data_IF_124644891095
#
_entry.id   IF_124644891095
#
_cell.length_a   1.000
_cell.length_b   1.000
_cell.length_c   1.000
_cell.angle_alpha   90.00
_cell.angle_beta   90.00
_cell.angle_gamma   90.00
#
_symmetry.space_group_name_H-M   'P 1'
#
loop_
_entity.id
_entity.type
_entity.pdbx_description
1 polymer ?
#
# COMPACT_ATOMS: atom_id res chain seq x y z
N UNK A 1 32.29 -2.78 5.32
CA UNK A 1 31.77 -0.91 5.74
C UNK A 1 32.68 -0.12 4.88
N UNK A 2 32.06 0.97 4.49
CA UNK A 2 32.63 1.81 3.53
C UNK A 2 33.76 3.06 4.18
N UNK A 3 34.70 2.94 3.52
CA UNK A 3 35.91 3.70 4.11
C UNK A 3 35.52 5.62 3.84
N UNK A 4 36.05 6.03 4.85
CA UNK A 4 35.93 7.37 4.76
C UNK A 4 36.69 8.83 4.20
N UNK A 5 36.74 9.58 3.37
CA UNK A 5 37.99 10.40 2.99
C UNK A 5 37.34 11.77 3.26
N UNK A 6 38.23 12.61 4.18
CA UNK A 6 37.76 14.11 3.97
C UNK A 6 37.99 14.59 3.45
N UNK A 7 37.28 15.97 2.91
CA UNK A 7 36.69 16.59 1.57
C UNK A 7 37.73 18.27 1.33
N UNK A 8 38.64 18.43 0.76
CA UNK A 8 38.99 20.46 0.64
C UNK A 8 38.17 21.20 0.43
N UNK A 9 38.02 22.10 1.07
CA UNK A 9 37.17 23.33 1.57
C UNK A 9 36.38 24.38 0.32
N UNK A 10 35.82 23.70 -0.69
CA UNK A 10 35.71 24.30 -1.99
C UNK A 10 33.99 23.22 -2.68
N UNK A 11 33.18 24.11 -2.76
CA UNK A 11 32.24 23.66 -3.46
C UNK A 11 32.35 23.04 -4.91
N UNK A 12 31.76 21.67 -4.90
CA UNK A 12 32.29 20.76 -6.19
C UNK A 12 30.75 19.58 -6.38
N UNK A 13 30.37 20.53 -7.05
CA UNK A 13 28.56 19.93 -7.82
C UNK A 13 29.04 18.72 -8.00
N UNK A 14 30.39 18.54 -9.12
CA UNK A 14 30.80 16.91 -9.81
C UNK A 14 30.46 16.33 -8.58
N UNK A 15 31.31 16.15 -7.20
CA UNK A 15 31.26 15.54 -6.42
C UNK A 15 30.24 14.90 -5.87
N UNK A 16 29.37 15.96 -5.47
CA UNK A 16 28.08 15.64 -5.05
C UNK A 16 26.84 15.04 -6.07
N UNK A 17 27.33 14.65 -7.34
CA UNK A 17 26.58 13.86 -8.03
C UNK A 17 27.19 12.52 -8.13
N UNK A 18 28.63 12.40 -8.55
CA UNK A 18 29.78 11.50 -7.84
C UNK A 18 29.01 10.63 -6.97
N UNK A 19 29.18 11.12 -5.78
CA UNK A 19 28.16 10.45 -4.56
C UNK A 19 26.91 9.98 -4.48
N UNK A 20 26.17 10.79 -5.39
CA UNK A 20 25.20 10.20 -5.34
C UNK A 20 24.72 8.42 -6.54
N UNK A 21 25.96 8.77 -7.57
CA UNK A 21 26.62 8.08 -8.40
C UNK A 21 26.70 6.48 -8.10
N UNK A 22 27.36 6.88 -7.09
CA UNK A 22 28.29 5.95 -6.47
C UNK A 22 27.44 5.23 -5.92
N UNK A 23 26.25 5.64 -4.52
CA UNK A 23 25.25 5.22 -4.42
C UNK A 23 24.41 4.23 -4.80
N UNK A 24 24.39 4.75 -6.38
CA UNK A 24 23.28 3.94 -7.71
C UNK A 24 23.75 2.64 -7.60
N UNK A 25 25.29 2.84 -8.29
CA UNK A 25 25.98 1.86 -8.34
C UNK A 25 26.10 0.53 -7.37
N UNK A 26 26.82 1.01 -6.29
CA UNK A 26 26.43 0.22 -4.99
C UNK A 26 24.88 -0.33 -4.96
N UNK A 27 23.83 0.28 -4.82
CA UNK A 27 22.68 -0.51 -4.76
C UNK A 27 22.32 -1.78 -6.21
N UNK A 28 23.07 -1.39 -7.23
CA UNK A 28 22.83 -2.56 -8.90
C UNK A 28 23.60 -3.64 -8.49
N UNK A 29 25.31 -2.92 -7.79
CA UNK A 29 26.57 -4.21 -8.04
C UNK A 29 26.46 -5.30 -6.63
N UNK A 30 26.08 -4.96 -5.40
CA UNK A 30 26.33 -5.09 -4.02
C UNK A 30 27.22 -5.44 -3.69
N UNK A 31 28.51 -4.38 -4.21
CA UNK A 31 30.04 -4.68 -3.87
C UNK A 31 30.17 -3.60 -2.59
N UNK A 32 30.20 -4.14 -1.64
CA UNK A 32 30.35 -3.29 -0.09
C UNK A 32 31.77 -2.19 0.07
N UNK A 33 32.49 -2.30 -0.64
CA UNK A 33 34.02 -2.24 -0.91
C UNK A 33 34.20 -1.10 -1.48
N UNK A 34 33.05 -0.30 -1.82
CA UNK A 34 33.70 0.68 -2.67
C UNK A 34 33.83 2.24 -1.65
N UNK A 35 34.54 2.89 -1.90
CA UNK A 35 34.42 3.98 -1.23
C UNK A 35 33.43 5.09 -1.74
N UNK A 36 33.30 5.80 -0.13
CA UNK A 36 32.27 6.81 -0.09
C UNK A 36 32.67 8.21 0.09
N UNK A 37 32.53 9.04 -0.69
CA UNK A 37 33.43 10.35 -0.75
C UNK A 37 32.16 11.35 0.14
N UNK A 38 32.52 11.59 1.43
CA UNK A 38 31.65 12.59 2.22
C UNK A 38 31.61 14.29 1.46
N UNK A 39 30.18 14.27 1.49
CA UNK A 39 30.08 15.43 0.54
C UNK A 39 29.78 17.07 1.73
N UNK A 40 30.43 17.86 1.37
CA UNK A 40 30.40 19.32 2.41
C UNK A 40 28.69 20.02 2.07
N UNK A 41 27.97 20.43 2.93
CA UNK A 41 26.83 21.31 2.29
C UNK A 41 27.16 22.43 1.28
N UNK A 42 28.83 22.91 1.07
CA UNK A 42 28.97 23.59 -0.01
C UNK A 42 28.83 22.88 -1.60
N UNK A 43 29.34 21.21 -1.34
CA UNK A 43 29.20 20.59 -2.61
C UNK A 43 27.45 20.35 -2.83
N UNK A 44 26.24 20.32 -1.97
CA UNK A 44 25.04 20.26 -2.32
C UNK A 44 24.64 21.49 -2.32
N UNK A 45 24.59 22.60 -1.83
CA UNK A 45 24.31 23.65 -2.52
C UNK A 45 24.72 24.01 -3.74
N UNK A 46 25.90 23.56 -4.81
CA UNK A 46 26.10 23.85 -6.34
C UNK A 46 25.38 22.49 -6.47
N UNK A 47 24.55 21.63 -6.26
CA UNK A 47 23.20 20.71 -7.01
C UNK A 47 22.35 21.71 -7.02
N UNK A 48 22.01 22.73 -6.63
CA UNK A 48 20.85 23.60 -6.37
C UNK A 48 20.32 23.59 -8.16
N UNK A 49 19.02 23.09 -8.65
CA UNK A 49 18.25 22.67 -9.91
C UNK A 49 19.44 21.92 -10.72
N UNK A 50 19.91 20.88 -9.87
CA UNK A 50 20.09 19.78 -10.32
C UNK A 50 19.12 18.37 -10.47
N UNK A 51 18.50 17.86 -11.34
CA UNK A 51 17.66 16.83 -11.37
C UNK A 51 18.44 15.59 -10.80
N UNK A 52 18.20 14.51 -9.42
CA UNK A 52 18.84 14.02 -9.28
C UNK A 52 18.07 13.02 -9.04
N UNK A 53 16.43 12.76 -9.50
CA UNK A 53 15.43 12.13 -9.82
C UNK A 53 15.87 10.98 -10.09
N UNK A 54 16.60 10.95 -11.26
CA UNK A 54 16.81 9.71 -12.49
C UNK A 54 17.88 8.58 -11.61
N UNK A 55 18.47 8.93 -11.09
CA UNK A 55 19.52 8.41 -10.23
C UNK A 55 19.12 8.01 -8.47
N UNK A 56 17.97 8.51 -8.31
CA UNK A 56 17.34 8.18 -7.22
C UNK A 56 16.27 7.04 -7.26
N UNK A 57 15.82 7.46 -8.39
CA UNK A 57 15.14 6.25 -8.95
C UNK A 57 15.36 5.11 -9.26
N UNK A 58 16.85 4.93 -10.17
CA UNK A 58 17.50 3.74 -10.05
C UNK A 58 18.04 2.82 -8.92
N UNK A 59 18.68 3.86 -8.34
CA UNK A 59 18.86 3.33 -6.77
C UNK A 59 17.89 2.90 -6.02
N UNK A 60 17.09 3.45 -5.68
CA UNK A 60 15.52 2.92 -4.75
C UNK A 60 14.96 1.73 -5.50
N UNK A 61 14.99 1.46 -6.61
CA UNK A 61 14.26 -0.02 -7.47
C UNK A 61 15.58 -1.14 -7.62
N UNK A 62 16.64 -0.93 -7.25
CA UNK A 62 17.63 -1.70 -7.48
C UNK A 62 18.20 -2.52 -6.29
N UNK A 63 18.63 -4.02 -6.77
CA UNK A 63 18.54 -5.17 -5.43
C UNK A 63 18.85 -4.99 -4.43
N UNK A 64 19.77 -4.18 -4.43
CA UNK A 64 20.42 -3.97 -2.43
C UNK A 64 20.41 -2.32 -2.95
N UNK A 65 19.12 -1.90 -2.69
CA UNK A 65 18.99 -0.55 -2.24
C UNK A 65 18.95 -0.14 -0.72
N UNK A 66 19.43 -0.54 -0.32
CA UNK A 66 19.43 -0.59 1.18
C UNK A 66 21.29 -0.39 1.17
N UNK A 67 22.33 -1.13 0.50
CA UNK A 67 23.69 -0.32 0.55
C UNK A 67 23.89 1.18 -0.70
N UNK A 68 22.75 1.46 -1.35
CA UNK A 68 22.98 2.62 -1.87
C UNK A 68 22.48 3.76 -1.09
N UNK A 69 21.07 3.01 -0.44
CA UNK A 69 20.90 3.95 0.97
C UNK A 69 21.76 4.51 2.29
N UNK A 70 22.66 3.19 2.77
CA UNK A 70 23.94 3.56 3.42
C UNK A 70 25.08 4.40 2.85
N UNK A 71 25.15 4.28 1.44
CA UNK A 71 26.16 5.20 1.12
C UNK A 71 25.38 6.57 0.77
N UNK A 72 24.50 7.42 0.67
CA UNK A 72 23.74 8.32 0.36
C UNK A 72 24.18 8.90 1.84
N UNK A 73 23.67 8.31 3.18
CA UNK A 73 23.79 8.56 4.27
C UNK A 73 25.42 8.83 4.77
N UNK A 74 26.26 7.85 4.68
CA UNK A 74 27.86 8.09 4.80
C UNK A 74 28.34 9.45 4.09
N UNK A 75 27.75 9.55 2.88
CA UNK A 75 28.00 11.04 1.91
C UNK A 75 27.55 12.23 2.69
N UNK A 76 26.39 11.90 3.74
CA UNK A 76 26.00 13.24 3.93
C UNK A 76 24.70 13.58 2.89
N UNK A 77 24.55 12.97 1.98
CA UNK A 77 23.95 13.41 0.88
C UNK A 77 22.20 13.22 1.46
N UNK A 78 21.58 12.67 2.74
CA UNK A 78 20.68 12.09 3.15
C UNK A 78 20.19 14.00 4.16
N UNK A 79 21.39 14.61 4.95
CA UNK A 79 20.83 15.48 5.92
C UNK A 79 20.81 16.59 5.14
N UNK A 80 20.65 16.89 3.94
CA UNK A 80 20.43 18.31 2.76
C UNK A 80 19.22 17.69 1.86
N UNK A 81 18.85 16.39 1.15
CA UNK A 81 18.34 16.30 0.04
C UNK A 81 17.03 15.75 0.98
N UNK A 82 17.33 14.55 1.76
CA UNK A 82 16.19 14.42 2.65
C UNK A 82 16.57 14.02 3.95
N UNK A 83 16.35 15.22 4.90
CA UNK A 83 16.45 15.43 6.37
C UNK A 83 15.58 14.75 7.36
N UNK A 84 14.27 14.73 6.70
CA UNK A 84 13.08 13.71 7.23
C UNK A 84 13.64 12.17 7.21
N UNK A 85 14.23 11.68 6.10
CA UNK A 85 14.67 10.47 6.22
C UNK A 85 15.84 10.02 7.10
N UNK A 86 16.90 11.17 7.08
CA UNK A 86 17.71 11.60 8.11
C UNK A 86 17.73 11.57 9.83
N UNK A 87 16.54 11.78 9.84
CA UNK A 87 16.11 12.12 10.98
C UNK A 87 15.20 10.54 12.05
N UNK A 88 15.35 9.57 10.94
CA UNK A 88 15.34 8.03 11.21
C UNK A 88 16.48 7.65 11.67
N UNK A 89 17.51 7.92 11.54
CA UNK A 89 18.97 7.45 11.95
C UNK A 89 19.20 7.23 13.41
N UNK A 90 19.18 6.22 13.78
CA UNK A 90 19.69 6.17 15.24
C UNK A 90 18.23 6.24 16.34
N UNK A 91 16.93 6.71 15.04
CA UNK A 91 15.86 6.94 16.25
C UNK A 91 15.19 5.35 16.51
N UNK A 92 15.58 5.18 17.87
CA UNK A 92 14.46 3.99 18.47
C UNK A 92 15.49 3.42 19.75
N UNK A 93 15.10 3.10 20.55
CA UNK A 93 15.08 2.56 22.33
C UNK A 93 16.49 1.69 21.98
N UNK A 94 17.45 2.03 22.43
CA UNK A 94 18.93 1.41 22.65
C UNK A 94 18.91 0.49 23.98
N UNK A 95 17.60 -0.21 24.26
CA UNK A 95 17.63 -0.77 25.26
C UNK A 95 16.69 -2.03 24.79
N UNK A 96 16.31 -2.75 23.57
CA UNK A 96 15.35 -4.11 23.84
C UNK A 96 13.86 -3.84 23.32
N UNK A 97 12.99 -2.86 23.06
CA UNK A 97 11.72 -2.45 22.89
C UNK A 97 11.43 -2.32 21.75
N UNK A 98 12.27 -1.26 20.74
CA UNK A 98 11.66 -0.81 19.58
C UNK A 98 12.80 -0.87 18.89
N UNK A 99 12.79 -1.43 17.58
CA UNK A 99 13.98 -1.09 16.45
C UNK A 99 13.79 -0.13 15.67
N UNK A 100 15.81 0.31 15.50
CA UNK A 100 15.97 1.78 15.09
C UNK A 100 15.22 1.42 13.72
N UNK A 101 14.52 2.90 13.55
CA UNK A 101 13.39 3.08 12.11
C UNK A 101 14.32 3.14 10.74
N UNK A 102 15.66 3.69 11.19
CA UNK A 102 16.29 3.65 9.62
C UNK A 102 16.44 1.90 9.22
N UNK A 103 17.13 1.26 10.36
CA UNK A 103 17.11 -0.09 9.47
C UNK A 103 15.88 -0.56 9.84
N UNK A 104 15.11 -0.74 10.05
CA UNK A 104 13.38 -1.03 9.68
C UNK A 104 12.95 -0.75 8.16
N UNK A 105 13.27 1.00 8.22
CA UNK A 105 12.88 1.48 6.98
C UNK A 105 13.86 0.97 5.87
N UNK A 106 15.54 0.77 5.52
CA UNK A 106 15.91 0.01 5.00
C UNK A 106 16.02 -1.41 4.46
N UNK A 107 15.25 -2.12 5.61
CA UNK A 107 14.99 -4.12 5.63
C UNK A 107 13.70 -3.50 4.54
N UNK A 108 12.54 -1.98 4.93
CA UNK A 108 11.29 -2.66 3.85
C UNK A 108 11.12 -1.91 2.71
N UNK A 109 12.26 -1.19 2.43
CA UNK A 109 12.59 -0.74 0.75
C UNK A 109 13.09 -2.16 -0.13
N UNK A 110 14.22 -2.76 0.43
CA UNK A 110 14.78 -3.75 0.05
C UNK A 110 13.99 -5.32 -0.33
N UNK A 111 12.92 -5.04 0.99
CA UNK A 111 11.68 -6.45 0.49
C UNK A 111 10.84 -5.53 -0.48
N UNK A 112 10.36 -4.51 -0.41
CA UNK A 112 9.18 -4.22 -1.33
C UNK A 112 9.67 -4.59 -3.06
N UNK A 113 8.37 -4.59 -3.32
CA UNK A 113 8.83 -5.15 -5.04
C UNK A 113 9.54 -3.84 -5.52
N UNK A 114 10.00 -3.89 -6.37
CA UNK A 114 10.84 -3.22 -7.27
C UNK A 114 10.19 -1.99 -8.19
N UNK A 115 9.11 -1.44 -7.78
CA UNK A 115 8.52 -0.38 -8.36
C UNK A 115 8.23 1.13 -7.88
N UNK A 116 8.78 1.74 -8.08
CA UNK A 116 8.91 3.32 -7.90
C UNK A 116 8.00 3.95 -6.51
N UNK A 117 6.62 3.67 -7.01
CA UNK A 117 5.26 4.20 -6.36
C UNK A 117 5.63 3.60 -4.83
N UNK A 118 5.96 1.98 -4.54
CA UNK A 118 5.91 1.36 -3.50
C UNK A 118 7.00 1.81 -2.70
N UNK A 119 8.72 1.40 -3.52
CA UNK A 119 9.81 1.59 -2.50
C UNK A 119 10.20 2.77 -2.33
N UNK A 120 9.43 3.87 -3.22
CA UNK A 120 9.39 5.71 -2.20
C UNK A 120 8.59 5.70 -1.40
N UNK A 121 7.41 4.80 -1.24
CA UNK A 121 6.60 4.89 -0.12
C UNK A 121 7.00 4.36 0.96
N UNK A 122 7.87 2.75 0.86
CA UNK A 122 8.88 2.54 1.83
C UNK A 122 9.78 3.07 2.51
N UNK A 123 10.38 4.21 1.61
CA UNK A 123 11.17 5.00 2.11
C UNK A 123 11.06 6.16 3.39
N UNK A 124 9.09 6.85 3.05
CA UNK A 124 8.41 7.39 3.68
C UNK A 124 7.43 6.96 4.87
N UNK A 125 6.89 5.88 4.49
CA UNK A 125 5.99 5.42 5.32
C UNK A 125 6.01 5.66 6.68
N UNK A 126 7.65 5.76 7.42
CA UNK A 126 7.65 5.90 8.82
C UNK A 126 8.32 7.18 9.48
N UNK A 127 8.68 8.07 8.38
CA UNK A 127 8.95 9.27 8.57
C UNK A 127 8.04 9.94 9.87
N UNK A 128 7.00 10.32 9.90
CA UNK A 128 6.23 10.83 10.99
C UNK A 128 6.22 10.21 12.22
N UNK A 129 7.25 9.02 12.94
CA UNK A 129 7.50 8.40 13.83
C UNK A 129 8.52 9.29 14.71
N UNK A 130 9.19 10.10 13.94
CA UNK A 130 9.75 11.13 15.01
C UNK A 130 9.40 12.38 15.33
N UNK A 131 8.39 12.54 15.21
CA UNK A 131 7.46 13.98 15.35
C UNK A 131 6.11 13.24 15.91
N UNK A 132 6.22 12.04 16.36
CA UNK A 132 4.72 11.18 16.98
C UNK A 132 4.99 10.94 18.30
N UNK A 133 6.65 10.49 18.48
CA UNK A 133 6.96 9.98 19.77
C UNK A 133 6.08 10.24 21.20
N UNK A 134 5.76 8.86 22.01
CA UNK A 134 5.27 9.66 22.99
C UNK A 134 4.94 8.63 23.60
N UNK A 135 4.82 8.83 25.58
CA UNK A 135 5.12 7.67 26.48
C UNK A 135 4.03 7.72 27.16
N UNK A 136 3.35 6.14 27.46
CA UNK A 136 2.56 6.00 28.16
C UNK A 136 3.06 5.84 29.39
N UNK A 137 2.50 5.76 30.40
CA UNK A 137 2.47 5.68 31.62
C UNK A 137 3.50 4.75 32.52
N UNK A 138 3.32 3.76 31.76
CA UNK A 138 4.33 2.63 31.84
C UNK A 138 5.95 2.56 31.28
N UNK A 139 6.14 3.88 30.41
CA UNK A 139 7.21 3.82 29.81
C UNK A 139 6.80 3.01 28.55
N UNK A 140 5.93 2.58 27.94
CA UNK A 140 5.21 2.15 26.44
C UNK A 140 5.85 3.30 25.56
N UNK A 141 6.13 3.16 24.19
CA UNK A 141 6.60 3.82 23.50
C UNK A 141 5.42 3.93 22.04
N UNK A 142 4.80 4.87 22.12
CA UNK A 142 3.91 4.89 21.10
C UNK A 142 4.02 6.40 20.20
N UNK A 143 3.48 5.68 18.95
CA UNK A 143 3.53 6.75 17.80
C UNK A 143 2.27 7.12 16.66
N UNK A 144 1.22 7.31 17.46
CA UNK A 144 0.16 7.52 16.96
C UNK A 144 -0.77 8.82 16.09
N UNK A 145 -0.47 8.62 15.09
CA UNK A 145 -1.03 9.09 13.61
C UNK A 145 0.17 9.50 13.06
N UNK A 146 1.36 8.94 13.45
CA UNK A 146 2.18 8.20 12.52
C UNK A 146 2.32 8.70 10.97
N UNK A 147 1.38 7.88 10.35
CA UNK A 147 0.43 8.15 8.99
C UNK A 147 0.34 9.09 8.73
N UNK A 148 -0.42 9.77 9.23
CA UNK A 148 -0.55 11.44 9.15
C UNK A 148 0.02 12.34 8.91
N UNK A 149 0.94 11.95 9.68
CA UNK A 149 2.54 13.03 10.49
C UNK A 149 2.97 12.98 9.37
N UNK A 150 4.05 11.61 8.52
CA UNK A 150 4.60 11.30 7.95
C UNK A 150 4.08 12.09 5.92
N UNK A 151 2.51 11.68 5.91
CA UNK A 151 2.14 12.34 4.99
C UNK A 151 1.98 13.74 4.56
N UNK A 152 1.80 14.31 5.94
CA UNK A 152 1.55 15.89 5.64
C UNK A 152 3.56 16.39 6.09
N UNK A 153 4.81 15.70 5.94
CA UNK A 153 5.80 15.91 5.92
C UNK A 153 6.31 15.38 4.33
N UNK A 154 5.90 14.50 4.00
CA UNK A 154 6.09 14.11 2.27
C UNK A 154 5.65 14.79 1.88
N UNK A 155 4.11 15.83 2.05
CA UNK A 155 3.84 16.93 1.47
C UNK A 155 4.89 18.17 1.49
N UNK A 156 5.59 18.47 2.44
CA UNK A 156 6.16 19.51 2.71
C UNK A 156 8.21 19.43 1.83
N UNK A 157 8.27 17.95 2.06
CA UNK A 157 9.78 17.27 1.36
C UNK A 157 8.96 17.58 -0.42
N UNK A 158 8.06 17.44 -0.70
CA UNK A 158 7.90 17.39 -2.22
C UNK A 158 7.61 18.89 -2.76
N UNK A 159 7.02 19.63 -1.99
CA UNK A 159 7.23 21.13 -2.07
C UNK A 159 8.51 21.85 -2.01
N UNK A 160 9.54 21.30 -1.33
CA UNK A 160 10.99 21.68 -1.11
C UNK A 160 12.07 21.07 -2.15
N UNK A 161 11.50 19.92 -2.66
CA UNK A 161 12.47 18.93 -3.47
C UNK A 161 11.99 18.72 -5.14
N UNK A 162 10.35 19.17 -5.14
CA UNK A 162 9.54 18.45 -6.46
C UNK A 162 10.10 17.50 -7.18
N UNK A 163 10.73 16.29 -7.01
CA UNK A 163 11.18 15.22 -7.23
C UNK A 163 10.04 14.42 -7.78
N UNK A 164 8.55 14.89 -7.55
CA UNK A 164 7.45 13.79 -8.41
C UNK A 164 6.52 15.15 -9.02
N UNK A 165 7.07 16.09 -9.39
CA UNK A 165 6.33 17.47 -9.29
C UNK A 165 5.79 17.30 -11.00
N UNK A 166 6.76 16.26 -11.81
CA UNK A 166 5.98 15.88 -13.36
C UNK A 166 5.58 14.79 -13.31
N UNK A 167 4.91 14.01 -12.09
CA UNK A 167 4.47 12.96 -12.35
C UNK A 167 3.50 12.36 -11.25
N UNK A 168 2.46 13.66 -11.50
CA UNK A 168 1.45 13.54 -10.48
C UNK A 168 1.12 12.27 -10.04
N UNK A 169 0.87 11.50 -10.79
CA UNK A 169 0.41 9.80 -10.31
C UNK A 169 1.17 9.55 -9.85
N UNK A 170 2.11 9.46 -9.68
CA UNK A 170 2.93 8.71 -8.90
C UNK A 170 3.38 9.94 -7.54
N UNK A 171 3.49 10.75 -7.65
CA UNK A 171 3.50 11.49 -6.40
C UNK A 171 2.17 11.15 -5.52
N UNK A 172 0.97 11.16 -5.94
CA UNK A 172 -0.07 11.06 -5.13
C UNK A 172 -0.23 9.40 -4.97
N UNK A 173 -0.04 8.60 -5.80
CA UNK A 173 0.56 7.22 -4.90
C UNK A 173 1.00 6.87 -3.85
N UNK A 174 2.18 7.80 -4.07
CA UNK A 174 3.05 7.23 -2.81
C UNK A 174 2.90 8.30 -1.60
N UNK A 175 2.01 9.12 -1.94
CA UNK A 175 1.28 9.74 -0.83
C UNK A 175 0.36 9.05 0.07
N UNK A 176 -0.49 8.83 -0.87
CA UNK A 176 -1.76 7.77 -0.74
C UNK A 176 -1.13 6.79 0.29
N UNK A 177 0.09 5.59 -0.06
CA UNK A 177 0.58 4.60 0.26
C UNK A 177 0.84 5.14 1.62
N UNK A 178 1.82 5.98 2.04
CA UNK A 178 2.64 6.48 3.51
C UNK A 178 1.31 6.91 4.00
N UNK A 179 0.05 7.53 3.88
CA UNK A 179 -1.13 7.76 4.69
C UNK A 179 -1.49 6.36 4.87
N UNK A 180 -1.80 5.55 4.62
CA UNK A 180 -2.25 4.72 4.45
C UNK A 180 -1.57 2.88 4.74
N UNK A 181 -0.49 3.04 5.06
CA UNK A 181 0.36 1.75 5.06
C UNK A 181 0.08 0.79 6.29
N UNK A 182 -0.34 1.54 7.37
CA UNK A 182 -1.00 0.73 8.68
C UNK A 182 -2.57 -0.30 8.15
N UNK A 183 -3.05 0.18 7.32
CA UNK A 183 -4.55 -0.13 7.24
C UNK A 183 -4.69 -1.37 6.57
N UNK A 184 -3.79 -1.95 6.00
CA UNK A 184 -4.14 -3.27 5.68
C UNK A 184 -3.82 -4.47 6.65
N UNK A 185 -2.71 -3.56 7.61
CA UNK A 185 -1.72 -4.46 9.01
C UNK A 185 -3.33 -4.71 9.80
N UNK A 186 -4.24 -3.84 9.97
CA UNK A 186 -5.33 -3.97 10.84
C UNK A 186 -6.14 -5.21 10.89
N UNK A 187 -6.18 -5.73 9.48
CA UNK A 187 -7.06 -7.07 9.11
C UNK A 187 -7.24 -8.00 10.16
N UNK A 188 -8.40 -8.17 10.22
CA UNK A 188 -8.08 -9.37 11.20
C UNK A 188 -9.56 -10.47 10.13
N UNK A 189 -9.35 -11.86 10.77
CA UNK A 189 -10.19 -12.94 10.40
C UNK A 189 -11.83 -12.66 10.34
N UNK A 190 -11.87 -12.19 11.37
CA UNK A 190 -13.59 -11.77 11.55
C UNK A 190 -13.77 -10.41 11.50
N UNK A 191 -13.25 -9.85 10.35
CA UNK A 191 -13.87 -9.00 9.22
C UNK A 191 -15.37 -9.50 8.65
N UNK A 192 -16.12 -8.67 8.69
CA UNK A 192 -17.33 -8.76 7.90
C UNK A 192 -16.90 -9.00 6.71
N UNK A 193 -18.19 -9.04 5.63
CA UNK A 193 -17.85 -8.69 4.34
C UNK A 193 -18.26 -7.62 4.18
N UNK A 194 -18.97 -6.65 4.40
CA UNK A 194 -19.26 -5.52 4.45
C UNK A 194 -18.27 -4.45 4.89
N UNK A 195 -17.55 -4.94 5.90
CA UNK A 195 -15.81 -4.62 6.12
C UNK A 195 -15.29 -4.55 4.92
N UNK A 196 -14.78 -5.90 4.84
CA UNK A 196 -13.32 -6.21 3.78
C UNK A 196 -14.17 -5.16 2.26
N UNK A 197 -15.57 -4.94 1.91
CA UNK A 197 -15.83 -4.41 0.82
C UNK A 197 -15.68 -2.46 1.09
N UNK A 198 -15.88 -2.51 2.27
CA UNK A 198 -15.53 -0.90 2.26
C UNK A 198 -14.23 -0.84 2.45
N UNK A 199 -13.37 -1.98 2.91
CA UNK A 199 -11.74 -1.39 2.65
C UNK A 199 -11.46 -0.98 1.65
N UNK A 200 -11.93 -2.14 0.69
CA UNK A 200 -11.87 -2.39 -0.63
C UNK A 200 -11.77 -0.79 -1.56
N UNK A 201 -13.38 -0.07 -1.20
CA UNK A 201 -13.81 0.94 -1.68
C UNK A 201 -13.13 2.13 -1.34
N UNK A 202 -12.46 2.10 0.32
CA UNK A 202 -11.66 3.42 0.40
C UNK A 202 -10.43 3.20 -0.16
N UNK A 203 -9.64 2.13 -0.55
CA UNK A 203 -8.25 2.23 -1.16
C UNK A 203 -8.15 1.89 -2.07
N UNK A 204 -9.41 1.36 -3.44
CA UNK A 204 -9.55 2.07 -4.52
C UNK A 204 -8.18 1.28 -5.57
N UNK A 205 -7.74 1.90 -6.06
CA UNK A 205 -7.04 2.15 -7.72
C UNK A 205 -5.07 0.81 -6.62
N UNK A 206 -5.28 2.05 -5.78
CA UNK A 206 -3.75 1.46 -4.69
C UNK A 206 -3.85 0.18 -3.90
N UNK A 207 -5.05 -0.47 -3.94
CA UNK A 207 -4.84 -1.56 -3.54
C UNK A 207 -3.73 -2.88 -3.34
N UNK A 208 -3.66 -3.43 -4.77
CA UNK A 208 -2.26 -3.82 -5.11
C UNK A 208 -0.97 -3.61 -4.31
N UNK A 209 -0.82 -2.27 -4.51
CA UNK A 209 0.34 -1.54 -3.99
C UNK A 209 0.53 -1.42 -2.24
N UNK A 210 -0.78 -1.23 -2.15
CA UNK A 210 -0.70 -1.31 -0.47
C UNK A 210 -0.59 -2.52 0.05
N UNK A 211 -0.96 -3.52 -0.67
CA UNK A 211 -0.85 -4.70 0.14
C UNK A 211 0.64 -5.17 0.13
N UNK A 212 1.12 -4.72 -1.05
CA UNK A 212 2.82 -5.05 -1.53
C UNK A 212 3.66 -4.49 -0.57
N UNK A 213 3.02 -2.82 -0.56
CA UNK A 213 3.94 -2.28 1.23
C UNK A 213 3.67 -3.05 2.06
N UNK A 214 2.56 -3.67 2.37
CA UNK A 214 2.27 -4.07 3.73
C UNK A 214 2.76 -5.13 4.26
N UNK A 215 3.11 -6.17 3.32
CA UNK A 215 3.72 -7.23 3.17
C UNK A 215 5.16 -7.06 3.38
N UNK A 216 5.70 -6.01 3.05
CA UNK A 216 7.40 -5.67 3.21
C UNK A 216 7.34 -5.64 4.20
N UNK A 217 6.57 -4.49 4.81
CA UNK A 217 6.79 -4.00 6.16
C UNK A 217 7.20 -4.60 7.26
N UNK A 218 6.60 -6.64 6.94
CA UNK A 218 6.96 -6.80 8.16
C UNK A 218 7.54 -7.66 8.46
N UNK A 219 9.02 -6.86 8.91
CA UNK A 219 10.32 -7.11 8.81
C UNK A 219 10.67 -8.02 10.64
N UNK A 220 9.79 -9.08 11.02
CA UNK A 220 9.93 -9.46 12.49
C UNK A 220 11.07 -10.52 11.70
N UNK A 221 11.76 -10.52 12.93
CA UNK A 221 12.87 -12.06 12.63
C UNK A 221 12.64 -13.31 12.86
N UNK A 222 11.13 -13.43 13.59
CA UNK A 222 10.52 -14.46 13.93
C UNK A 222 9.73 -15.03 12.83
N UNK A 223 10.33 -16.19 12.43
CA UNK A 223 9.65 -16.48 11.38
C UNK A 223 8.12 -17.14 11.40
N UNK A 224 7.88 -17.55 12.16
CA UNK A 224 6.37 -18.07 12.64
C UNK A 224 5.40 -16.64 12.68
N UNK A 225 5.98 -15.84 13.50
CA UNK A 225 5.21 -14.16 13.48
C UNK A 225 5.13 -13.65 11.59
N UNK A 226 5.96 -14.18 10.61
CA UNK A 226 6.38 -12.85 9.90
C UNK A 226 5.65 -14.15 8.65
N UNK A 227 5.46 -15.39 8.81
CA UNK A 227 4.20 -16.18 8.07
C UNK A 227 3.14 -15.96 8.33
N UNK A 228 2.44 -15.80 9.54
CA UNK A 228 1.29 -15.39 9.84
C UNK A 228 0.98 -13.95 9.36
N UNK A 229 1.60 -12.99 9.10
CA UNK A 229 1.43 -11.47 9.02
C UNK A 229 1.07 -11.77 7.43
N UNK A 230 1.84 -12.39 6.99
CA UNK A 230 2.17 -12.17 6.10
C UNK A 230 0.74 -13.20 5.21
N UNK A 231 0.57 -14.25 5.97
CA UNK A 231 -1.05 -15.37 5.75
C UNK A 231 -1.95 -13.95 5.83
N UNK A 232 -1.79 -13.68 7.12
CA UNK A 232 -3.14 -12.60 6.81
C UNK A 232 -3.20 -11.32 6.00
N UNK A 233 -2.83 -10.39 5.20
CA UNK A 233 -2.53 -9.92 3.96
C UNK A 233 -2.89 -10.80 3.37
N UNK A 234 -2.49 -11.78 2.57
CA UNK A 234 -2.67 -12.64 1.60
C UNK A 234 -4.94 -13.22 1.68
N UNK A 235 -4.63 -13.39 2.55
CA UNK A 235 -6.19 -13.28 3.03
C UNK A 235 -7.02 -12.43 2.91
N UNK A 236 -6.75 -10.97 3.66
CA UNK A 236 -7.11 -10.10 2.81
C UNK A 236 -7.61 -9.94 1.29
N UNK A 237 -6.32 -10.04 0.41
CA UNK A 237 -6.22 -10.19 -0.71
C UNK A 237 -7.68 -11.27 -1.43
N UNK A 238 -7.40 -12.17 -1.14
CA UNK A 238 -8.28 -13.33 -1.27
C UNK A 238 -9.60 -13.03 -1.12
N UNK A 239 -10.08 -12.40 -0.12
CA UNK A 239 -11.22 -12.18 0.51
C UNK A 239 -11.87 -11.02 -0.64
N UNK A 240 -11.34 -10.10 -0.54
CA UNK A 240 -11.48 -8.88 -1.69
C UNK A 240 -12.05 -9.51 -3.01
N UNK A 241 -11.01 -10.02 -3.60
CA UNK A 241 -11.00 -10.51 -4.82
C UNK A 241 -12.32 -11.48 -4.97
N UNK A 242 -12.83 -12.84 -3.94
CA UNK A 242 -13.95 -13.38 -4.02
C UNK A 242 -15.19 -12.35 -4.03
N UNK A 243 -15.13 -11.83 -3.12
CA UNK A 243 -16.51 -10.77 -2.85
C UNK A 243 -16.50 -9.70 -4.40
N UNK A 244 -15.47 -9.16 -4.76
CA UNK A 244 -15.86 -8.60 -6.78
C UNK A 244 -16.00 -9.39 -7.34
N UNK A 245 -15.90 -10.91 -7.29
CA UNK A 245 -16.41 -12.04 -7.78
C UNK A 245 -17.82 -11.92 -8.05
N UNK A 246 -18.18 -12.01 -6.58
CA UNK A 246 -19.63 -12.22 -5.98
C UNK A 246 -20.31 -11.34 -6.35
N UNK A 247 -19.62 -9.92 -6.04
CA UNK A 247 -20.53 -8.72 -6.87
C UNK A 247 -20.60 -8.42 -8.27
N UNK A 248 -20.22 -9.16 -8.77
CA UNK A 248 -19.85 -9.02 -10.23
C UNK A 248 -20.64 -10.20 -11.05
N UNK A 249 -21.51 -10.93 -10.37
CA UNK A 249 -22.08 -12.12 -10.73
C UNK A 249 -23.79 -11.08 -11.30
N UNK A 250 -23.97 -11.02 -12.24
CA UNK A 250 -25.62 -10.88 -12.44
C UNK A 250 -26.61 -11.52 -12.30
N UNK A 251 -27.21 -10.94 -11.17
CA UNK A 251 -28.68 -11.96 -10.66
C UNK A 251 -28.87 -12.39 -12.12
N UNK A 252 -29.63 -13.65 -12.26
CA UNK A 252 -30.51 -14.50 -13.58
C UNK A 252 -31.73 -13.70 -13.56
N UNK A 253 -32.23 -13.53 -12.20
CA UNK A 253 -33.82 -12.63 -12.64
C UNK A 253 -33.07 -11.06 -13.12
N UNK A 254 -34.07 -10.65 -13.41
CA UNK A 254 -34.28 -8.81 -13.61
C UNK A 254 -34.64 -8.22 -12.60
N UNK A 255 -33.95 -6.95 -12.01
CA UNK A 255 -34.38 -5.86 -11.39
C UNK A 255 -36.20 -5.86 -11.40
N UNK A 256 -37.06 -5.76 -10.31
CA UNK A 256 -38.09 -5.25 -9.91
C UNK A 256 -39.13 -6.64 -10.67
N UNK A 257 -38.59 -7.76 -10.83
CA UNK A 257 -39.55 -9.64 -10.97
C UNK A 257 -40.23 -9.67 -9.72
N UNK A 258 -39.62 -9.29 -9.04
CA UNK A 258 -40.45 -9.32 -7.62
C UNK A 258 -41.66 -8.59 -7.28
N UNK A 259 -41.58 -7.21 -7.68
CA UNK A 259 -42.40 -6.15 -7.71
C UNK A 259 -43.91 -6.48 -9.04
N UNK A 260 -43.49 -7.20 -10.05
CA UNK A 260 -44.73 -7.63 -11.27
C UNK A 260 -44.94 -9.35 -10.56
N UNK A 261 -44.29 -10.20 -9.85
CA UNK A 261 -45.29 -11.50 -9.22
C UNK A 261 -45.82 -10.48 -8.11
N UNK A 262 -45.49 -9.46 -7.54
CA UNK A 262 -46.39 -9.69 -6.28
C UNK A 262 -47.99 -8.61 -7.24
N UNK A 263 -47.52 -8.06 -8.08
CA UNK A 263 -48.52 -7.06 -9.05
C UNK A 263 -49.75 -8.45 -9.26
N UNK A 264 -48.69 -9.23 -10.29
CA UNK A 264 -49.05 -10.22 -11.29
C UNK A 264 -50.42 -11.30 -10.08
N UNK A 265 -49.97 -11.69 -8.86
CA UNK A 265 -50.59 -12.47 -8.63
C UNK A 265 -51.25 -12.33 -6.96
N UNK A 266 -51.72 -10.84 -7.00
CA UNK A 266 -51.59 -10.29 -5.73
C UNK A 266 -51.07 -10.51 -4.44
N UNK A 267 -50.18 -10.55 -4.33
CA UNK A 267 -48.77 -11.44 -3.32
C UNK A 267 -48.28 -10.44 -2.52
N UNK A 268 -48.73 -9.93 -0.97
CA UNK A 268 -47.85 -9.69 0.19
C UNK A 268 -46.29 -9.70 -0.07
N UNK A 269 -45.73 -8.84 0.17
CA UNK A 269 -43.99 -9.19 0.77
C UNK A 269 -44.34 -10.26 1.70
N UNK A 270 -44.24 -11.20 1.35
CA UNK A 270 -43.54 -12.54 2.21
C UNK A 270 -42.54 -13.64 1.84
N UNK A 271 -42.79 -14.43 3.24
CA UNK A 271 -41.81 -15.39 3.00
C UNK A 271 -41.44 -16.07 1.00
N UNK A 272 -42.91 -17.02 0.88
CA UNK A 272 -43.24 -17.46 -0.26
C UNK A 272 -42.66 -16.65 -1.69
N UNK A 273 -42.81 -15.08 -1.75
CA UNK A 273 -42.30 -14.26 -2.86
C UNK A 273 -40.94 -14.42 -2.86
N UNK A 274 -39.93 -15.10 -1.84
CA UNK A 274 -38.87 -15.00 -1.47
C UNK A 274 -38.64 -16.84 -1.98
N UNK A 275 -39.57 -17.68 -1.48
CA UNK A 275 -39.34 -19.04 -1.92
C UNK A 275 -39.75 -19.34 -3.93
N UNK A 276 -40.34 -18.52 -4.51
CA UNK A 276 -40.76 -18.37 -5.76
C UNK A 276 -39.54 -17.64 -6.26
N UNK A 277 -38.70 -16.31 -6.09
CA UNK A 277 -37.21 -15.76 -6.63
C UNK A 277 -36.15 -16.76 -6.52
N UNK A 278 -36.36 -17.88 -5.78
CA UNK A 278 -34.97 -18.47 -5.30
C UNK A 278 -35.28 -20.14 -6.63
N UNK A 279 -37.02 -20.80 -6.72
CA UNK A 279 -36.96 -21.06 -7.68
C UNK A 279 -36.73 -20.59 -9.21
N UNK A 280 -36.81 -19.86 -9.63
CA UNK A 280 -37.17 -19.16 -10.60
C UNK A 280 -35.65 -19.30 -11.15
N UNK A 281 -34.44 -18.59 -9.87
CA UNK A 281 -32.91 -18.53 -9.92
C UNK A 281 -32.78 -19.91 -10.27
N UNK A 282 -32.92 -20.92 -9.39
CA UNK A 282 -32.64 -22.51 -10.06
C UNK A 282 -32.73 -23.04 -11.06
N UNK A 283 -33.94 -22.53 -11.63
CA UNK A 283 -34.62 -23.01 -12.93
C UNK A 283 -33.84 -22.66 -14.17
N UNK A 284 -33.04 -21.21 -13.87
CA UNK A 284 -32.21 -20.79 -15.01
C UNK A 284 -30.90 -20.80 -14.28
N UNK A 285 -30.31 -21.47 -13.44
CA UNK A 285 -28.63 -22.09 -13.05
C UNK A 285 -29.27 -23.51 -13.71
N UNK A 286 -30.18 -24.11 -13.74
CA UNK A 286 -30.69 -25.27 -14.65
C UNK A 286 -30.84 -25.32 -15.75
N UNK A 287 -30.91 -24.69 -16.73
CA UNK A 287 -30.88 -24.02 -17.97
C UNK A 287 -32.18 -24.53 -18.45
N UNK A 288 -33.21 -24.68 -17.01
CA UNK A 288 -34.60 -24.55 -17.94
C UNK A 288 -35.20 -23.17 -18.69
N UNK A 289 -34.84 -21.90 -17.93
CA UNK A 289 -35.60 -20.90 -17.69
C UNK A 289 -33.67 -19.89 -18.85
N UNK A 290 -34.16 -19.11 -19.47
CA UNK A 290 -33.27 -17.90 -19.97
C UNK A 290 -32.85 -17.17 -18.96
N UNK A 291 -31.75 -16.59 -18.41
CA UNK A 291 -31.54 -15.85 -17.44
C UNK A 291 -32.02 -14.37 -18.23
N UNK A 292 -31.61 -13.56 -17.55
CA UNK A 292 -31.79 -12.15 -18.06
C UNK A 292 -32.92 -11.75 -19.22
N UNK A 293 -34.22 -12.26 -18.85
CA UNK A 293 -35.32 -12.12 -19.86
C UNK A 293 -35.89 -10.64 -19.11
N UNK A 294 -37.05 -10.70 -19.77
CA UNK A 294 -38.03 -9.08 -18.89
C UNK A 294 -38.28 -10.14 -18.25
N UNK A 295 -39.00 -8.76 -16.96
CA UNK A 295 -40.01 -9.39 -15.90
C UNK A 295 -40.94 -10.43 -16.32
N UNK A 296 -41.83 -10.07 -17.22
CA UNK A 296 -42.76 -10.47 -17.64
C UNK A 296 -42.64 -12.11 -18.65
N UNK A 297 -41.86 -12.86 -18.79
CA UNK A 297 -41.39 -13.99 -18.95
C UNK A 297 -41.41 -14.53 -17.48
N UNK A 298 -40.78 -14.44 -16.95
CA UNK A 298 -40.55 -15.26 -15.61
C UNK A 298 -42.41 -15.50 -14.97
N UNK A 299 -42.74 -14.13 -14.85
CA UNK A 299 -44.47 -13.87 -14.26
C UNK A 299 -45.11 -15.10 -15.08
N UNK A 300 -45.11 -15.09 -16.72
CA UNK A 300 -45.41 -15.81 -17.63
C UNK A 300 -45.29 -17.86 -16.53
N UNK A 301 -43.67 -17.68 -17.13
CA UNK A 301 -43.61 -19.03 -16.46
C UNK A 301 -44.11 -19.17 -15.10
N UNK A 302 -43.96 -18.67 -14.05
CA UNK A 302 -45.17 -18.85 -12.65
C UNK A 302 -46.37 -19.36 -12.74
N UNK A 303 -47.00 -18.33 -13.75
CA UNK A 303 -48.38 -18.68 -14.30
C UNK A 303 -48.84 -20.12 -14.49
N UNK A 304 -47.87 -20.00 -15.53
CA UNK A 304 -48.08 -21.45 -16.48
C UNK A 304 -48.19 -22.96 -15.33
N UNK A 305 -47.63 -22.92 -14.14
CA UNK A 305 -47.07 -22.99 -13.32
C UNK A 305 -46.99 -23.25 -11.95
N UNK A 306 -48.34 -23.11 -11.29
CA UNK A 306 -48.73 -22.56 -10.17
C UNK A 306 -48.25 -23.30 -8.95
N UNK A 307 -48.87 -24.67 -9.36
CA UNK A 307 -48.79 -25.59 -8.23
C UNK A 307 -47.37 -25.64 -7.68
N UNK A 308 -46.32 -25.67 -8.50
CA UNK A 308 -44.55 -25.54 -8.61
C UNK A 308 -44.50 -23.86 -7.80
N UNK A 309 -44.86 -23.92 -7.74
CA UNK A 309 -44.39 -22.43 -6.93
C UNK A 309 -45.59 -21.93 -5.34
N UNK A 310 -46.12 -23.15 -5.49
CA UNK A 310 -47.05 -22.43 -3.56
C UNK A 310 -48.25 -22.01 -4.30
N UNK A 311 -48.64 -21.53 -5.16
CA UNK A 311 -49.55 -20.72 -5.75
C UNK A 311 -51.16 -21.72 -5.83
N UNK A 312 -52.51 -21.23 -5.42
CA UNK A 312 -54.01 -21.63 -5.72
C UNK A 312 -54.80 -20.91 -6.65
#
# INVERSE_FOLDING_TARGET
>A
MPQMTLAPDQSNKTRAIQAVARAVELAEDGESNIEVVAISDLDLEGLKGTDLRPLLDRMIVAKHADLGLDALLLAGVLDRLLPEVQAMVGFGDGEWRHKDVWKHTKQVVTQAVPRLNIRWAALFHDIGKVRTRSFGDNGEVHFFGHEVVGARMFDKLEKRQRFFSSEETLRDSIRFLVLNHLRAGQYDSHWTDSAVRRFHKEIGENLDDLLCLSRADITTKRALKKKKGIAKINELGTRIKELAELDARVPPLPKGVGNELMTHFKLPPSRLLGDIKRALEAACEAGELKANQESGYYVQFVAEHPERFGLK
#
